data_IF_479525101356
#
_entry.id   IF_479525101356
#
_cell.length_a   1.000
_cell.length_b   1.000
_cell.length_c   1.000
_cell.angle_alpha   90.00
_cell.angle_beta   90.00
_cell.angle_gamma   90.00
#
_symmetry.space_group_name_H-M   'P 1'
#
loop_
_entity.id
_entity.type
_entity.pdbx_description
1 polymer ?
#
# COMPACT_ATOMS: atom_id res chain seq x y z
N UNK A 1 -14.64 -1.88 6.05
CA UNK A 1 -13.88 -2.82 6.05
C UNK A 1 -13.54 -4.31 7.09
N UNK A 2 -14.16 -4.85 6.72
CA UNK A 2 -13.89 -6.13 8.47
C UNK A 2 -12.91 -6.56 8.11
N UNK A 3 -12.27 -7.40 9.55
CA UNK A 3 -10.94 -7.69 9.29
C UNK A 3 -11.17 -9.59 9.02
N UNK A 4 -12.25 -9.94 8.15
CA UNK A 4 -12.38 -10.74 7.39
C UNK A 4 -11.21 -11.76 6.79
N UNK A 5 -10.58 -11.17 5.89
CA UNK A 5 -8.76 -11.73 5.58
C UNK A 5 -8.00 -11.42 6.01
N UNK A 6 -7.60 -10.63 7.42
CA UNK A 6 -6.24 -10.22 7.93
C UNK A 6 -5.72 -10.99 8.26
N UNK A 7 -4.23 -11.26 7.76
CA UNK A 7 -3.64 -12.09 7.98
C UNK A 7 -2.19 -11.34 8.65
N UNK A 8 -2.10 -11.46 10.09
CA UNK A 8 -0.66 -10.91 10.93
C UNK A 8 0.70 -11.09 10.44
N UNK A 9 0.74 -12.46 9.66
CA UNK A 9 2.37 -12.96 9.46
C UNK A 9 2.55 -12.54 7.86
N UNK A 10 1.68 -11.68 7.09
CA UNK A 10 2.00 -10.88 5.96
C UNK A 10 3.19 -9.70 5.77
N UNK A 11 4.58 -9.72 5.50
CA UNK A 11 5.48 -8.91 5.56
C UNK A 11 5.18 -7.25 5.16
N UNK A 12 4.10 -7.63 4.32
CA UNK A 12 3.54 -6.28 3.89
C UNK A 12 2.74 -4.65 4.95
N UNK A 13 2.44 -6.17 6.12
CA UNK A 13 1.90 -5.20 7.48
C UNK A 13 2.93 -4.07 8.12
N UNK A 14 4.33 -5.06 7.98
CA UNK A 14 5.40 -4.23 8.55
C UNK A 14 5.97 -3.17 7.76
N UNK A 15 6.40 -3.26 6.69
CA UNK A 15 6.53 -2.62 5.77
C UNK A 15 5.43 -1.51 5.85
N UNK A 16 4.46 -1.43 6.08
CA UNK A 16 3.73 -0.38 6.04
C UNK A 16 3.80 0.83 7.62
N UNK A 17 4.02 -0.37 8.65
CA UNK A 17 4.21 0.36 9.53
C UNK A 17 5.53 0.80 9.83
N UNK A 18 6.69 0.41 9.76
CA UNK A 18 7.60 0.86 9.53
C UNK A 18 8.19 2.33 8.50
N UNK A 19 7.34 2.08 7.17
CA UNK A 19 7.28 3.21 6.70
C UNK A 19 6.48 4.81 7.12
N UNK A 20 5.60 3.97 8.06
CA UNK A 20 4.76 5.36 8.99
C UNK A 20 5.86 6.30 9.70
N UNK A 21 6.80 5.16 10.35
CA UNK A 21 7.59 5.69 12.02
C UNK A 21 8.82 6.14 11.34
N UNK A 22 9.41 5.91 9.97
CA UNK A 22 11.11 5.96 9.83
C UNK A 22 10.61 6.37 8.13
N UNK A 23 11.09 8.40 8.72
CA UNK A 23 10.88 9.04 7.37
C UNK A 23 11.93 9.14 6.52
N UNK A 24 13.55 8.36 6.84
CA UNK A 24 14.14 8.22 6.17
C UNK A 24 13.96 6.79 5.09
N UNK A 25 13.21 5.74 6.05
CA UNK A 25 12.82 4.54 4.93
C UNK A 25 11.62 5.29 3.93
N UNK A 26 10.86 6.41 4.41
CA UNK A 26 9.51 6.52 3.36
C UNK A 26 10.21 7.36 1.99
N UNK A 27 11.45 8.11 2.19
CA UNK A 27 11.70 8.57 1.48
C UNK A 27 12.38 7.77 0.46
N UNK A 28 13.39 6.90 1.24
CA UNK A 28 14.24 5.47 0.16
C UNK A 28 12.82 4.96 -0.51
N UNK A 29 11.87 5.03 -0.02
CA UNK A 29 10.84 4.19 -0.71
C UNK A 29 10.25 4.65 -1.93
N UNK A 30 10.12 6.30 -1.44
CA UNK A 30 9.38 7.07 -2.44
C UNK A 30 10.49 7.33 -3.90
N UNK A 31 11.68 7.22 -3.20
CA UNK A 31 12.93 7.17 -4.58
C UNK A 31 13.00 5.76 -5.15
N UNK A 32 13.20 4.73 -4.47
CA UNK A 32 13.75 3.96 -5.23
C UNK A 32 12.89 2.29 -4.29
N UNK A 33 11.60 2.53 -4.34
CA UNK A 33 10.43 1.40 -3.73
C UNK A 33 11.30 -0.03 -3.97
N UNK A 34 11.35 -0.61 -5.19
CA UNK A 34 11.78 -1.68 -5.50
C UNK A 34 13.16 -2.11 -4.68
N UNK A 35 14.17 -1.35 -4.44
CA UNK A 35 14.95 -1.94 -3.75
C UNK A 35 14.50 -1.33 -2.38
N UNK A 36 13.43 -0.58 -1.54
CA UNK A 36 12.85 -1.34 -0.36
C UNK A 36 12.56 -2.47 -0.25
N UNK A 37 11.69 -2.73 -1.17
CA UNK A 37 10.95 -4.07 -1.05
C UNK A 37 11.96 -5.38 -0.66
N UNK A 38 13.24 -5.45 -1.54
CA UNK A 38 13.77 -6.26 -1.42
C UNK A 38 14.47 -6.17 -0.38
N UNK A 39 14.36 -5.48 0.92
CA UNK A 39 14.73 -5.63 2.33
C UNK A 39 13.92 -6.82 2.82
N UNK A 40 12.43 -6.85 2.93
CA UNK A 40 11.22 -7.60 3.02
C UNK A 40 11.33 -8.89 2.63
N UNK A 41 11.18 -9.89 3.31
CA UNK A 41 10.72 -11.28 2.84
C UNK A 41 9.16 -11.46 2.21
N UNK A 42 8.49 -10.29 1.87
CA UNK A 42 7.19 -10.76 0.78
C UNK A 42 7.33 -11.94 -0.15
N UNK A 43 5.94 -12.03 0.00
CA UNK A 43 5.56 -12.79 -0.99
C UNK A 43 4.96 -12.29 -1.83
N UNK A 44 5.39 -12.91 -3.34
CA UNK A 44 5.29 -12.18 -4.78
C UNK A 44 4.19 -11.42 -4.99
N UNK A 45 2.88 -11.73 -3.99
CA UNK A 45 1.60 -11.69 -3.87
C UNK A 45 1.63 -9.97 -3.32
N UNK A 46 2.10 -10.32 -2.32
CA UNK A 46 2.50 -9.20 -1.83
C UNK A 46 3.29 -7.91 -2.43
N UNK A 47 4.56 -8.28 -2.77
CA UNK A 47 5.35 -7.36 -3.56
C UNK A 47 4.71 -6.74 -5.03
N UNK A 48 3.89 -7.35 -5.68
CA UNK A 48 3.11 -7.00 -6.83
C UNK A 48 2.16 -6.21 -6.22
N UNK A 49 1.33 -6.26 -5.51
CA UNK A 49 0.28 -5.54 -5.13
C UNK A 49 0.67 -3.85 -4.82
N UNK A 50 1.65 -4.02 -3.89
CA UNK A 50 2.17 -2.62 -3.56
C UNK A 50 3.21 -2.21 -4.98
N UNK A 51 3.89 -2.65 -5.73
CA UNK A 51 4.28 -1.83 -7.34
C UNK A 51 2.93 -1.46 -7.96
N UNK A 52 1.68 -2.53 -8.02
CA UNK A 52 0.16 -2.15 -8.79
C UNK A 52 0.11 -1.43 -8.12
N UNK A 53 -0.04 -1.00 -7.37
CA UNK A 53 -1.22 -0.22 -5.95
C UNK A 53 -2.66 -0.33 -6.40
N UNK A 54 -2.59 -1.74 -6.21
CA UNK A 54 -3.71 -3.20 -6.24
C UNK A 54 -3.95 -3.22 -4.40
N UNK A 55 -4.68 -1.84 -4.13
CA UNK A 55 -4.97 -2.26 -2.70
C UNK A 55 -5.95 -3.20 -2.41
N UNK A 56 -7.30 -3.65 -3.50
CA UNK A 56 -7.84 -4.60 -3.59
C UNK A 56 -7.26 -6.24 -3.53
N UNK A 57 -6.07 -6.89 -4.10
CA UNK A 57 -5.46 -7.93 -3.82
C UNK A 57 -4.82 -8.13 -2.45
N UNK A 58 -4.04 -6.72 -2.07
CA UNK A 58 -3.86 -6.71 -0.97
C UNK A 58 -4.29 -7.18 0.40
N UNK A 59 -5.97 -6.35 0.43
CA UNK A 59 -6.76 -7.05 1.31
C UNK A 59 -7.57 -7.91 0.77
N UNK A 60 -7.21 -8.89 -0.52
CA UNK A 60 -7.91 -10.27 -0.23
C UNK A 60 -6.82 -11.07 0.32
N UNK A 61 -5.57 -11.29 0.20
CA UNK A 61 -4.37 -11.55 0.49
C UNK A 61 -4.16 -11.49 2.20
N UNK A 62 -4.77 -10.83 2.79
CA UNK A 62 -4.86 -10.31 3.90
C UNK A 62 -3.80 -9.02 4.72
N UNK A 63 -3.89 -8.43 4.02
CA UNK A 63 -3.42 -6.74 4.20
C UNK A 63 -4.20 -6.16 5.20
N UNK A 64 -4.14 -5.39 6.54
CA UNK A 64 -4.83 -4.77 7.29
C UNK A 64 -5.97 -3.59 6.57
N UNK A 65 -6.77 -3.95 6.73
CA UNK A 65 -7.58 -2.95 6.00
C UNK A 65 -7.11 -1.17 6.53
N UNK A 66 -7.02 -0.80 7.62
CA UNK A 66 -6.30 0.25 8.49
C UNK A 66 -4.80 0.54 7.63
N UNK A 67 -4.07 -0.18 7.23
CA UNK A 67 -2.58 -0.23 7.16
C UNK A 67 -2.56 -0.06 5.47
N UNK A 68 -3.93 -0.55 5.04
CA UNK A 68 -3.89 -0.30 3.32
C UNK A 68 -4.04 1.08 3.31
N UNK A 69 -5.18 1.78 4.14
CA UNK A 69 -5.28 3.55 3.89
C UNK A 69 -4.35 4.59 4.53
N UNK A 70 -3.42 3.59 5.32
CA UNK A 70 -1.88 4.23 5.22
C UNK A 70 -1.57 4.42 4.51
N UNK A 71 -0.93 3.03 3.51
CA UNK A 71 -0.02 3.10 2.48
C UNK A 71 -0.33 3.89 1.26
N UNK A 72 -1.86 3.84 1.23
CA UNK A 72 -1.92 4.66 -0.21
C UNK A 72 -2.04 6.10 0.43
N UNK A 73 -2.07 6.77 1.77
CA UNK A 73 -1.77 8.37 1.64
C UNK A 73 -0.29 8.29 1.71
N UNK A 74 0.64 7.47 1.97
CA UNK A 74 1.71 7.43 1.70
C UNK A 74 2.54 7.69 0.25
N UNK A 75 2.04 6.79 -0.55
CA UNK A 75 2.38 7.02 -1.66
C UNK A 75 1.60 8.31 -2.77
N UNK A 76 0.38 8.37 -2.21
CA UNK A 76 0.07 9.38 -3.02
C UNK A 76 -0.37 10.79 -2.49
N UNK A 77 0.42 10.89 -1.09
CA UNK A 77 0.86 12.24 -0.44
C UNK A 77 0.35 12.97 0.96
N UNK A 78 0.85 13.17 1.50
CA UNK A 78 0.77 14.23 2.48
C UNK A 78 1.56 15.18 2.11
N UNK A 79 1.72 15.38 0.89
CA UNK A 79 2.40 16.89 0.09
C UNK A 79 1.65 18.12 -0.06
N UNK A 80 1.73 18.39 1.61
CA UNK A 80 1.18 20.10 1.76
C UNK A 80 0.24 20.72 1.31
N UNK A 81 -0.69 19.75 -0.13
CA UNK A 81 -1.68 20.28 -0.17
C UNK A 81 -2.39 19.05 -1.64
N UNK A 82 -2.35 18.27 -1.46
CA UNK A 82 -2.71 17.25 -2.44
C UNK A 82 -3.83 16.30 -1.38
N UNK A 83 -5.07 16.47 -1.42
CA UNK A 83 -6.37 16.98 -0.69
C UNK A 83 -6.17 15.10 -0.61
N UNK A 84 -7.17 14.92 1.17
CA UNK A 84 -7.63 13.64 1.13
C UNK A 84 -8.23 12.90 0.11
N UNK A 85 -8.81 13.37 -0.93
CA UNK A 85 -9.71 13.18 -2.24
C UNK A 85 -8.76 12.57 -3.14
N UNK A 86 -7.67 12.84 -3.42
CA UNK A 86 -6.76 11.71 -4.32
C UNK A 86 -6.68 10.49 -3.74
N UNK A 87 -5.77 10.46 -3.01
CA UNK A 87 -5.76 9.08 -1.74
C UNK A 87 -6.49 7.92 -1.63
N UNK A 88 -7.57 8.76 -1.46
CA UNK A 88 -9.11 8.03 -1.15
C UNK A 88 -9.71 7.51 -2.18
N UNK A 89 -9.88 8.20 -3.28
CA UNK A 89 -10.19 8.06 -4.84
C UNK A 89 -9.43 6.76 -5.57
N UNK A 90 -7.86 6.78 -5.61
CA UNK A 90 -7.19 6.36 -5.60
C UNK A 90 -7.58 4.84 -5.25
N UNK A 91 -7.70 4.47 -3.46
CA UNK A 91 -7.72 3.40 -2.77
C UNK A 91 -9.66 3.03 -3.31
N UNK A 92 -10.25 4.05 -3.12
CA UNK A 92 -11.42 3.33 -3.71
C UNK A 92 -11.48 2.76 -5.41
N UNK A 93 -10.77 3.89 -6.25
CA UNK A 93 -11.04 2.94 -7.68
C UNK A 93 -10.44 1.48 -7.28
N UNK A 94 -9.22 1.10 -7.21
CA UNK A 94 -8.46 0.32 -6.58
C UNK A 94 -9.54 -0.40 -6.06
N UNK A 95 -10.03 -0.41 -5.28
CA UNK A 95 -11.59 -1.42 -4.31
C UNK A 95 -12.20 -1.92 -5.28
N UNK A 96 -13.01 -1.32 -6.15
CA UNK A 96 -13.54 -1.04 -7.23
C UNK A 96 -13.13 -2.26 -8.22
N UNK A 97 -12.16 -2.24 -8.97
CA UNK A 97 -11.09 -2.92 -9.63
C UNK A 97 -11.39 -2.08 -10.98
N UNK A 98 -11.41 -0.53 -10.97
CA UNK A 98 -11.53 0.53 -12.02
C UNK A 98 -10.21 0.75 -12.46
N UNK A 99 -9.03 0.50 -11.88
CA UNK A 99 -7.12 0.13 -12.45
C UNK A 99 -7.25 -0.24 -13.08
N UNK A 100 -7.64 -1.62 -13.23
CA UNK A 100 -7.02 -2.49 -14.47
C UNK A 100 -7.92 -2.11 -16.07
N UNK A 101 -8.26 -0.61 -16.30
CA UNK A 101 -8.93 -1.05 -17.46
C UNK A 101 -8.40 0.76 -18.33
N UNK A 102 -7.59 0.32 -18.69
CA UNK A 102 -6.35 1.58 -19.12
C UNK A 102 -5.18 0.78 -20.54
N UNK A 103 -6.10 0.36 -21.19
CA UNK A 103 -5.12 0.23 -22.56
C UNK A 103 -4.62 -0.85 -23.03
#
# INVERSE_FOLDING_TARGET
>A
MSLEHFDPLLRANDLVQDLKWDAGLLEEFQRDEEAVLDRYDLLPEERQGVLERDFRRLYLIGVHPYLLGQLSRLIHGTAENAGTSVAATALVASLLGEDAAGT
#
